data_IF_770326847107
#
_entry.id   IF_770326847107
#
_cell.length_a   1.000
_cell.length_b   1.000
_cell.length_c   1.000
_cell.angle_alpha   90.00
_cell.angle_beta   90.00
_cell.angle_gamma   90.00
#
_symmetry.space_group_name_H-M   'P 1'
#
loop_
_entity.id
_entity.type
_entity.pdbx_description
1 polymer ?
#
# COMPACT_ATOMS: atom_id res chain seq x y z
N UNK A 1 -10.56 3.67 -23.50
CA UNK A 1 -11.41 4.42 -22.29
C UNK A 1 -10.88 3.24 -21.12
N UNK A 2 -10.40 3.46 -20.24
CA UNK A 2 -9.95 2.28 -18.70
C UNK A 2 -11.44 2.58 -17.54
N UNK A 3 -11.58 1.95 -17.94
CA UNK A 3 -12.83 1.48 -16.61
C UNK A 3 -12.74 0.77 -15.47
N UNK A 4 -10.99 0.17 -15.81
CA UNK A 4 -10.58 0.04 -14.26
C UNK A 4 -10.31 1.14 -12.99
N UNK A 5 -9.21 0.52 -12.84
CA UNK A 5 -8.42 1.97 -11.75
C UNK A 5 -8.40 3.33 -11.83
N UNK A 6 -8.22 3.57 -13.95
CA UNK A 6 -8.45 4.62 -14.54
C UNK A 6 -9.73 5.45 -14.22
N UNK A 7 -11.01 4.53 -13.61
CA UNK A 7 -12.02 5.46 -13.17
C UNK A 7 -12.07 5.05 -11.67
N UNK A 8 -12.58 3.88 -11.88
CA UNK A 8 -12.87 3.78 -9.93
C UNK A 8 -11.85 4.50 -8.58
N UNK A 9 -10.31 4.26 -9.24
CA UNK A 9 -9.28 4.15 -8.47
C UNK A 9 -8.58 6.50 -8.71
N UNK A 10 -8.88 6.78 -9.32
CA UNK A 10 -9.49 8.07 -10.06
C UNK A 10 -10.22 8.42 -9.46
N UNK A 11 -11.26 8.32 -8.82
CA UNK A 11 -12.19 8.98 -7.88
C UNK A 11 -12.17 8.73 -6.71
N UNK A 12 -11.67 7.74 -6.15
CA UNK A 12 -11.01 7.46 -4.69
C UNK A 12 -9.84 8.52 -4.58
N UNK A 13 -8.96 9.64 -5.30
CA UNK A 13 -8.61 10.26 -5.29
C UNK A 13 -8.81 11.32 -5.31
N UNK A 14 -9.85 12.12 -6.55
CA UNK A 14 -10.05 13.46 -6.72
C UNK A 14 -11.85 13.41 -6.73
N UNK A 15 -12.31 12.67 -6.19
CA UNK A 15 -14.10 12.69 -5.91
C UNK A 15 -14.44 11.98 -7.57
N UNK A 16 -15.47 11.51 -7.23
CA UNK A 16 -16.76 11.26 -8.52
C UNK A 16 -17.03 12.32 -9.23
N UNK A 17 -16.97 13.20 -9.01
CA UNK A 17 -17.58 14.88 -9.65
C UNK A 17 -16.14 14.76 -10.85
N UNK A 18 -14.91 15.00 -10.69
CA UNK A 18 -13.86 15.55 -11.08
C UNK A 18 -13.21 14.13 -12.06
N UNK A 19 -13.26 12.63 -11.30
CA UNK A 19 -13.34 11.86 -12.34
C UNK A 19 -14.33 11.40 -13.21
N UNK A 20 -15.08 12.05 -13.12
CA UNK A 20 -16.02 12.25 -14.36
C UNK A 20 -15.75 13.12 -15.57
N UNK A 21 -15.49 14.11 -14.87
CA UNK A 21 -15.55 15.28 -15.91
C UNK A 21 -13.79 15.16 -16.58
N UNK A 22 -13.01 14.52 -16.02
CA UNK A 22 -11.74 13.87 -16.60
C UNK A 22 -12.09 13.11 -17.68
N UNK A 23 -13.12 12.06 -17.36
CA UNK A 23 -13.09 11.19 -18.50
C UNK A 23 -13.95 11.21 -19.45
N UNK A 24 -15.18 12.10 -18.99
CA UNK A 24 -16.54 13.20 -20.32
C UNK A 24 -16.01 13.64 -20.82
N UNK A 25 -15.25 14.66 -20.61
CA UNK A 25 -14.75 15.92 -21.56
C UNK A 25 -13.04 15.46 -22.25
N UNK A 26 -12.79 15.11 -21.53
CA UNK A 26 -11.06 14.55 -21.87
C UNK A 26 -10.56 15.90 -21.92
N UNK A 27 -10.43 17.00 -21.43
CA UNK A 27 -9.48 17.89 -21.70
C UNK A 27 -7.98 17.90 -20.93
N UNK A 28 -7.51 19.04 -21.23
CA UNK A 28 -6.39 18.91 -20.29
C UNK A 28 -6.37 19.50 -19.19
N UNK A 29 -5.61 19.19 -18.25
CA UNK A 29 -5.42 20.38 -16.94
C UNK A 29 -3.70 20.28 -16.79
N UNK A 30 -3.46 21.68 -16.05
CA UNK A 30 -2.06 21.68 -15.65
C UNK A 30 -1.46 21.26 -14.36
N UNK A 31 -0.47 21.78 -14.18
CA UNK A 31 0.33 20.69 -12.95
C UNK A 31 -0.94 21.45 -11.87
N UNK A 32 -0.57 22.63 -11.54
CA UNK A 32 -1.67 23.98 -10.58
C UNK A 32 -2.77 23.06 -10.47
N UNK A 33 -3.83 22.88 -11.41
CA UNK A 33 -5.35 22.25 -11.12
C UNK A 33 -4.79 20.67 -10.72
N UNK A 34 -4.34 19.94 -11.56
CA UNK A 34 -3.96 18.69 -10.85
C UNK A 34 -3.69 18.33 -9.20
N UNK A 35 -2.96 19.71 -8.65
CA UNK A 35 -2.49 19.48 -7.30
C UNK A 35 -3.60 19.99 -6.64
N UNK A 36 -4.41 21.24 -7.29
CA UNK A 36 -5.72 22.07 -6.11
C UNK A 36 -7.21 20.57 -6.45
N UNK A 37 -7.29 19.48 -7.28
CA UNK A 37 -8.03 18.41 -7.46
C UNK A 37 -7.77 17.48 -6.55
N UNK A 38 -6.36 16.90 -6.09
CA UNK A 38 -5.91 16.50 -5.34
C UNK A 38 -4.99 14.91 -6.01
N UNK A 39 -4.39 15.01 -7.58
CA UNK A 39 -4.31 14.01 -8.62
C UNK A 39 -2.73 14.00 -8.21
N UNK A 40 -2.36 15.49 -7.96
CA UNK A 40 -0.73 15.17 -7.98
C UNK A 40 -0.57 15.34 -6.06
N UNK A 41 0.48 15.33 -5.55
CA UNK A 41 1.03 15.57 -4.08
C UNK A 41 2.06 16.83 -3.73
N UNK A 42 2.33 17.06 -5.13
CA UNK A 42 3.42 18.69 -5.17
C UNK A 42 3.53 18.83 -6.37
N UNK A 43 3.63 20.01 -6.47
CA UNK A 43 4.39 20.70 -8.08
C UNK A 43 5.40 21.35 -7.87
N UNK A 44 6.49 21.37 -8.99
CA UNK A 44 7.68 22.41 -8.75
C UNK A 44 8.02 22.74 -9.72
N UNK A 45 9.33 23.73 -9.86
CA UNK A 45 9.95 24.08 -11.17
C UNK A 45 10.54 22.61 -11.94
N UNK A 46 10.28 22.60 -13.49
CA UNK A 46 10.90 21.95 -14.08
C UNK A 46 12.63 21.31 -13.98
N UNK A 47 13.29 22.47 -13.64
CA UNK A 47 14.57 21.80 -13.54
C UNK A 47 14.68 21.67 -11.64
N UNK A 48 13.69 21.35 -11.25
CA UNK A 48 13.70 20.88 -9.65
C UNK A 48 13.16 19.80 -9.54
N UNK A 49 12.49 19.35 -10.38
CA UNK A 49 12.07 18.20 -10.66
C UNK A 49 12.64 16.84 -10.12
N UNK A 50 13.92 16.29 -10.23
CA UNK A 50 14.85 15.19 -10.22
C UNK A 50 15.05 15.85 -8.55
N UNK A 51 15.45 16.75 -8.39
CA UNK A 51 15.81 17.12 -6.50
C UNK A 51 14.78 17.05 -5.95
N UNK A 52 13.73 17.17 -5.61
CA UNK A 52 12.42 16.66 -5.40
C UNK A 52 12.27 15.85 -5.34
N UNK A 53 12.10 15.11 -6.08
CA UNK A 53 11.77 13.66 -6.19
C UNK A 53 12.89 12.67 -5.20
N UNK A 54 13.88 12.88 -5.73
CA UNK A 54 15.48 12.32 -4.63
C UNK A 54 15.19 12.37 -3.24
N UNK A 55 15.12 13.57 -3.26
CA UNK A 55 14.38 14.09 -1.46
C UNK A 55 13.22 12.95 -0.82
N UNK A 56 12.57 13.43 -1.70
CA UNK A 56 11.04 12.18 -1.21
C UNK A 56 11.46 10.80 -1.18
N UNK A 57 11.93 10.53 -1.96
CA UNK A 57 12.65 8.72 -1.92
C UNK A 57 13.69 8.63 -0.28
N UNK A 58 14.46 9.97 -0.33
CA UNK A 58 15.29 9.77 0.39
C UNK A 58 14.90 9.64 2.13
N UNK A 59 13.51 10.56 2.40
CA UNK A 59 12.97 10.61 3.06
C UNK A 59 11.98 9.12 3.87
N UNK A 60 11.53 8.33 2.16
CA UNK A 60 10.91 7.25 2.17
C UNK A 60 12.00 5.99 3.17
N UNK A 61 13.51 5.93 2.78
CA UNK A 61 14.39 5.10 2.83
C UNK A 61 14.75 5.18 4.30
N UNK A 62 14.53 6.21 4.79
CA UNK A 62 14.77 6.53 6.41
C UNK A 62 13.57 5.78 7.28
N UNK A 63 13.15 5.50 6.71
CA UNK A 63 11.52 4.30 7.19
C UNK A 63 11.73 3.07 7.40
N UNK A 64 10.62 2.61 8.25
CA UNK A 64 11.03 0.66 8.37
C UNK A 64 10.16 0.46 6.86
N UNK A 65 10.89 -0.51 6.44
CA UNK A 65 10.44 -1.22 5.22
C UNK A 65 9.08 -1.76 5.21
N UNK A 66 9.12 -2.89 6.57
CA UNK A 66 7.94 -3.40 7.39
C UNK A 66 7.15 -2.58 7.63
N UNK A 67 6.58 -0.99 8.21
CA UNK A 67 5.82 -0.64 8.15
C UNK A 67 5.22 -0.33 6.87
N UNK A 68 6.24 0.27 6.10
CA UNK A 68 5.70 0.74 4.62
C UNK A 68 4.66 -0.20 3.93
N UNK A 69 5.64 -1.46 3.75
CA UNK A 69 4.76 -2.63 2.99
C UNK A 69 3.01 -2.63 3.57
N UNK A 70 3.35 -2.61 4.89
CA UNK A 70 1.78 -3.15 5.83
C UNK A 70 0.91 -2.02 5.28
N UNK A 71 1.25 -0.89 5.63
CA UNK A 71 0.47 0.16 5.22
C UNK A 71 -0.01 0.97 3.85
N UNK A 72 0.63 0.21 2.64
CA UNK A 72 1.00 -0.17 1.26
C UNK A 72 -0.40 -1.02 1.01
N UNK A 73 -0.12 -2.20 1.50
CA UNK A 73 -1.33 -3.76 1.67
C UNK A 73 -2.79 -2.91 2.25
N UNK A 74 -2.64 -2.30 3.31
CA UNK A 74 -3.99 -1.49 4.34
C UNK A 74 -4.66 -0.85 2.94
N UNK A 75 -3.78 0.25 2.35
CA UNK A 75 -4.65 1.05 1.09
C UNK A 75 -4.95 0.42 0.03
N UNK A 76 -4.43 -0.96 -0.42
CA UNK A 76 -4.82 -1.66 -1.08
C UNK A 76 -6.33 -2.22 -1.14
N UNK A 77 -5.95 -2.78 0.57
CA UNK A 77 -7.58 -3.86 1.22
C UNK A 77 -8.79 -2.89 0.31
N UNK A 78 -8.44 -1.37 0.94
CA UNK A 78 -9.80 -0.59 0.87
C UNK A 78 -10.17 -0.63 -0.51
N UNK A 79 -9.44 -0.92 -1.63
CA UNK A 79 -10.02 -0.66 -2.69
C UNK A 79 -10.33 -2.04 -3.85
N UNK A 80 -9.83 -2.81 -3.19
CA UNK A 80 -9.22 -4.12 -4.35
C UNK A 80 -10.15 -5.74 -3.25
N UNK A 81 -10.59 -5.27 -2.12
CA UNK A 81 -11.36 -6.33 -1.61
C UNK A 81 -10.68 -7.46 -1.49
N UNK A 82 -10.88 -9.14 -1.95
CA UNK A 82 -9.76 -9.97 -1.78
C UNK A 82 -9.00 -10.05 -1.83
N UNK A 83 -8.85 -9.68 -3.54
CA UNK A 83 -6.71 -8.88 -3.92
C UNK A 83 -5.98 -8.40 -3.12
N UNK A 84 -6.05 -7.25 -2.05
CA UNK A 84 -5.91 -6.33 -1.38
C UNK A 84 -5.97 -6.92 0.27
N UNK A 85 -6.87 -8.09 0.16
CA UNK A 85 -6.83 -8.70 1.57
C UNK A 85 -6.10 -9.37 1.63
N UNK A 86 -5.48 -10.39 0.40
CA UNK A 86 -4.52 -11.36 -0.35
C UNK A 86 -3.04 -10.78 0.41
N UNK A 87 -3.16 -9.97 -0.76
CA UNK A 87 -1.92 -8.65 -0.30
C UNK A 87 -1.41 -8.77 1.32
N UNK A 88 -2.09 -7.67 1.90
CA UNK A 88 -2.16 -7.73 3.17
C UNK A 88 -2.23 -8.86 4.59
N UNK A 89 -2.64 -10.10 4.36
CA UNK A 89 -2.69 -11.54 4.79
C UNK A 89 -1.42 -12.18 4.44
N UNK A 90 -0.74 -11.94 3.50
CA UNK A 90 0.38 -12.96 2.60
C UNK A 90 1.83 -12.07 3.46
N UNK A 91 2.12 -10.79 3.79
CA UNK A 91 2.62 -9.72 4.84
C UNK A 91 2.54 -10.63 5.79
N UNK A 92 1.18 -10.18 6.85
CA UNK A 92 1.15 -10.86 8.00
C UNK A 92 1.54 -11.99 8.32
N UNK A 93 1.23 -13.25 7.08
CA UNK A 93 1.93 -14.53 7.41
C UNK A 93 3.64 -14.45 7.16
N UNK A 94 3.94 -13.86 6.37
CA UNK A 94 5.50 -13.41 6.80
C UNK A 94 6.05 -13.24 7.95
N UNK A 95 5.45 -12.16 8.52
CA UNK A 95 5.77 -11.67 9.67
C UNK A 95 5.48 -12.88 10.82
N UNK A 96 4.46 -13.65 11.16
CA UNK A 96 4.48 -14.58 11.00
C UNK A 96 5.34 -15.54 11.34
N UNK A 97 5.72 -16.00 10.17
CA UNK A 97 7.04 -17.29 10.19
C UNK A 97 8.18 -16.52 10.63
N UNK A 98 8.59 -15.23 10.92
CA UNK A 98 9.97 -14.83 12.05
C UNK A 98 9.68 -15.11 13.21
N UNK A 99 8.40 -15.09 14.45
CA UNK A 99 8.46 -15.79 15.76
C UNK A 99 8.67 -16.82 15.76
N UNK A 100 9.06 -16.85 17.14
CA UNK A 100 9.08 -17.94 17.28
C UNK A 100 7.90 -19.34 17.18
N UNK A 101 6.62 -18.52 17.98
CA UNK A 101 6.02 -19.56 17.71
C UNK A 101 5.29 -20.07 16.34
N UNK A 102 5.96 -19.87 15.68
CA UNK A 102 5.61 -20.40 14.11
C UNK A 102 7.21 -21.24 13.81
N UNK A 103 8.25 -21.23 14.32
CA UNK A 103 9.00 -22.43 14.14
C UNK A 103 8.79 -23.22 15.20
N UNK A 104 7.99 -22.93 16.23
CA UNK A 104 7.54 -24.10 16.93
C UNK A 104 6.95 -25.29 16.51
N UNK A 105 5.71 -24.61 15.34
CA UNK A 105 4.82 -25.61 14.78
C UNK A 105 5.80 -26.19 13.71
N UNK A 106 6.58 -25.43 12.89
CA UNK A 106 7.40 -26.10 11.73
C UNK A 106 8.66 -27.24 12.29
N UNK A 107 8.66 -26.93 13.65
CA UNK A 107 9.84 -27.99 13.86
C UNK A 107 9.31 -29.10 14.62
N UNK A 108 8.27 -29.15 15.45
CA UNK A 108 7.16 -29.52 15.64
C UNK A 108 6.63 -30.53 14.57
N UNK A 109 6.24 -30.47 13.58
CA UNK A 109 6.00 -31.28 12.16
C UNK A 109 7.30 -32.23 11.97
N UNK A 110 8.87 -31.23 11.63
CA UNK A 110 9.74 -32.31 11.19
C UNK A 110 9.55 -32.96 12.18
N UNK A 111 10.15 -33.01 13.28
CA UNK A 111 10.09 -33.81 14.21
C UNK A 111 9.02 -35.10 14.70
N UNK A 112 8.17 -34.54 13.83
CA UNK A 112 7.06 -35.86 14.50
C UNK A 112 6.43 -36.01 15.60
N UNK A 113 6.58 -34.67 16.37
CA UNK A 113 5.98 -34.36 17.59
C UNK A 113 4.78 -33.40 17.75
N UNK A 114 4.12 -33.56 18.69
CA UNK A 114 3.10 -32.73 19.03
C UNK A 114 3.49 -30.92 19.43
N UNK A 115 3.63 -30.05 18.89
CA UNK A 115 4.22 -29.46 19.63
C UNK A 115 3.15 -28.24 20.45
N UNK A 116 3.77 -27.32 21.57
CA UNK A 116 3.84 -27.02 22.36
C UNK A 116 3.56 -25.24 22.32
N UNK A 117 2.48 -24.44 21.94
CA UNK A 117 2.62 -23.26 21.86
C UNK A 117 1.76 -22.89 23.63
N UNK A 118 1.98 -23.36 24.47
CA UNK A 118 1.83 -23.06 25.49
C UNK A 118 2.62 -22.28 26.83
N UNK A 119 4.07 -22.20 25.76
CA UNK A 119 4.85 -21.78 26.00
C UNK A 119 5.64 -20.44 25.78
N UNK A 120 4.24 -19.56 24.70
CA UNK A 120 4.14 -19.05 24.02
C UNK A 120 3.33 -17.29 24.92
N UNK A 121 3.80 -16.24 24.58
CA UNK A 121 2.87 -15.12 25.46
C UNK A 121 1.42 -14.78 24.89
N UNK A 122 0.33 -14.75 25.31
CA UNK A 122 -1.01 -14.96 24.44
C UNK A 122 -1.67 -13.23 25.00
N UNK A 123 -1.45 -12.66 24.03
CA UNK A 123 -1.86 -11.34 24.26
C UNK A 123 -3.43 -11.11 24.11
N UNK A 124 -4.21 -10.17 25.15
CA UNK A 124 -5.60 -10.01 25.13
C UNK A 124 -6.24 -9.62 24.14
#
# INVERSE_FOLDING_TARGET
FDAGYGAGYLARMIGHKRAREVWFLCRQYTAAQAYEMGMVNTVVPFDKLEEETVQWCSEILELSPMALRMLKGSFNADTDGLAGLQQFAGDATLMYYTIDEAKEGRDAFKEKRKPNFKQFPKFP
#
